data_IF_909762776861
#
_entry.id   IF_909762776861
#
_cell.length_a   1.000
_cell.length_b   1.000
_cell.length_c   1.000
_cell.angle_alpha   90.00
_cell.angle_beta   90.00
_cell.angle_gamma   90.00
#
_symmetry.space_group_name_H-M   'P 1'
#
loop_
_entity.id
_entity.type
_entity.pdbx_description
1 polymer ?
#
# COMPACT_ATOMS: atom_id res chain seq x y z
N UNK A 1 11.14 16.34 -25.77
CA UNK A 1 9.58 16.56 -25.99
C UNK A 1 8.93 15.10 -25.73
N UNK A 2 8.13 14.43 -25.00
CA UNK A 2 7.61 12.95 -24.53
C UNK A 2 6.66 12.67 -25.31
N UNK A 3 6.44 11.14 -25.68
CA UNK A 3 5.64 10.90 -26.71
C UNK A 3 4.59 10.38 -25.12
N UNK A 4 3.21 10.60 -26.10
CA UNK A 4 1.87 10.13 -25.96
C UNK A 4 1.40 9.09 -26.88
N UNK A 5 1.21 7.71 -26.45
CA UNK A 5 0.86 7.08 -27.46
C UNK A 5 -0.88 6.62 -27.23
N UNK A 6 -1.90 7.03 -28.11
CA UNK A 6 -3.33 7.38 -27.92
C UNK A 6 -3.40 6.45 -29.40
N UNK A 7 -2.91 5.81 -29.47
CA UNK A 7 -3.79 4.95 -30.79
C UNK A 7 -3.01 3.77 -31.12
N UNK A 8 -3.89 2.79 -31.68
CA UNK A 8 -3.16 1.46 -32.06
C UNK A 8 -1.98 1.31 -32.72
N UNK A 9 -2.09 2.02 -33.54
CA UNK A 9 -0.74 1.95 -34.61
C UNK A 9 0.62 2.10 -34.04
N UNK A 10 0.53 3.55 -33.03
CA UNK A 10 1.50 3.60 -32.44
C UNK A 10 1.61 2.74 -30.60
N UNK A 11 0.58 1.91 -30.53
CA UNK A 11 0.75 0.94 -29.81
C UNK A 11 1.67 -0.34 -30.50
N UNK A 12 1.66 -0.55 -31.70
CA UNK A 12 2.03 -1.46 -32.43
C UNK A 12 3.34 -1.30 -32.78
N UNK A 13 3.77 0.14 -32.98
CA UNK A 13 4.68 0.59 -33.55
C UNK A 13 5.87 0.72 -32.40
N UNK A 14 4.96 1.00 -30.67
CA UNK A 14 5.98 0.74 -30.16
C UNK A 14 6.38 -0.98 -28.97
N UNK A 15 5.24 -1.84 -29.36
CA UNK A 15 5.65 -3.28 -29.28
C UNK A 15 6.38 -4.02 -30.46
N UNK A 16 6.80 -3.59 -31.26
CA UNK A 16 7.55 -3.76 -32.60
C UNK A 16 9.05 -3.35 -32.00
N UNK A 17 9.25 -2.65 -30.94
CA UNK A 17 10.54 -2.27 -30.59
C UNK A 17 11.24 -3.42 -29.76
N UNK A 18 10.53 -4.35 -29.40
CA UNK A 18 11.04 -5.35 -28.45
C UNK A 18 11.48 -5.55 -27.63
N UNK A 19 11.18 -3.99 -26.72
CA UNK A 19 11.64 -3.82 -25.33
C UNK A 19 11.51 -4.79 -24.24
N UNK A 20 12.19 -5.53 -23.57
CA UNK A 20 12.44 -6.79 -22.58
C UNK A 20 12.04 -6.05 -21.17
N UNK A 21 12.20 -5.13 -20.51
CA UNK A 21 12.27 -4.49 -19.40
C UNK A 21 11.96 -2.97 -19.47
N UNK A 22 11.24 -2.58 -18.03
CA UNK A 22 10.37 -1.39 -18.17
C UNK A 22 10.53 -1.04 -16.82
N UNK A 23 10.88 0.29 -16.77
CA UNK A 23 9.63 1.24 -15.12
C UNK A 23 8.45 1.45 -15.48
N UNK A 24 7.83 1.24 -14.98
CA UNK A 24 5.92 1.66 -14.81
C UNK A 24 5.82 2.34 -13.61
N UNK A 25 5.17 3.54 -13.69
CA UNK A 25 4.21 3.82 -13.03
C UNK A 25 2.37 4.22 -13.60
N UNK A 26 1.56 3.50 -12.65
CA UNK A 26 0.22 3.78 -12.88
C UNK A 26 -0.24 4.97 -12.17
N UNK A 27 -1.15 5.68 -13.29
CA UNK A 27 -1.61 7.10 -12.95
C UNK A 27 -3.27 7.23 -12.76
N UNK A 28 -3.90 6.89 -11.54
CA UNK A 28 -5.17 6.20 -11.24
C UNK A 28 -6.03 7.23 -11.63
N UNK A 29 -7.10 8.22 -11.61
CA UNK A 29 -7.99 9.13 -11.63
C UNK A 29 -8.19 9.72 -10.37
N UNK A 30 -7.56 9.24 -9.06
CA UNK A 30 -7.08 10.38 -7.90
C UNK A 30 -6.41 9.41 -6.91
N UNK A 31 -5.46 9.52 -6.44
CA UNK A 31 -4.87 9.09 -4.99
C UNK A 31 -5.38 9.11 -4.06
N UNK A 32 -6.70 9.81 -3.84
CA UNK A 32 -7.35 10.06 -2.64
C UNK A 32 -8.62 9.12 -2.64
N UNK A 33 -8.96 8.54 -3.71
CA UNK A 33 -9.90 7.11 -3.81
C UNK A 33 -9.01 5.92 -4.11
N UNK A 34 -9.64 4.85 -3.36
CA UNK A 34 -9.30 3.78 -3.19
C UNK A 34 -9.07 2.88 -4.20
N UNK A 35 -7.68 2.33 -4.25
CA UNK A 35 -7.79 1.45 -6.20
C UNK A 35 -8.61 0.77 -6.63
N UNK A 36 -9.24 0.06 -5.37
CA UNK A 36 -10.33 -0.57 -5.28
C UNK A 36 -11.83 -0.42 -6.14
N UNK A 37 -12.01 1.37 -5.97
CA UNK A 37 -12.90 2.25 -6.46
C UNK A 37 -12.80 3.23 -7.44
N UNK A 38 -11.61 3.20 -8.41
CA UNK A 38 -11.27 4.22 -9.21
C UNK A 38 -10.82 3.02 -10.34
N UNK A 39 -10.32 4.05 -10.94
CA UNK A 39 -9.71 3.48 -12.52
C UNK A 39 -8.29 4.27 -13.04
N UNK A 40 -7.54 3.78 -14.01
CA UNK A 40 -6.46 4.33 -14.67
C UNK A 40 -6.90 5.21 -15.68
N UNK A 41 -5.59 6.51 -15.55
CA UNK A 41 -6.34 7.78 -16.18
C UNK A 41 -5.14 7.68 -17.37
N UNK A 42 -3.89 7.52 -16.83
CA UNK A 42 -2.66 7.20 -17.70
C UNK A 42 -1.49 5.96 -17.06
N UNK A 43 -0.82 5.55 -18.21
CA UNK A 43 0.42 4.10 -17.95
C UNK A 43 1.22 5.38 -18.29
N UNK A 44 2.58 5.35 -17.54
CA UNK A 44 3.79 6.00 -17.48
C UNK A 44 4.32 4.56 -17.95
N UNK A 45 4.97 4.46 -19.26
CA UNK A 45 6.43 3.54 -18.99
C UNK A 45 7.79 4.17 -19.88
N UNK A 46 8.55 3.29 -19.40
CA UNK A 46 9.81 3.66 -19.43
C UNK A 46 10.95 2.42 -19.45
N UNK A 47 11.53 2.05 -20.95
CA UNK A 47 12.06 0.69 -21.20
C UNK A 47 13.07 0.83 -20.45
N UNK A 48 13.83 0.06 -19.81
CA UNK A 48 15.19 0.43 -19.63
C UNK A 48 16.69 1.03 -20.64
N UNK A 49 16.10 0.63 -21.85
CA UNK A 49 17.36 1.11 -23.26
C UNK A 49 16.80 1.89 -24.10
N UNK A 50 15.59 2.64 -23.50
CA UNK A 50 15.13 3.81 -24.03
C UNK A 50 15.77 5.01 -23.91
N UNK A 51 16.09 5.77 -24.41
CA UNK A 51 16.36 7.31 -24.51
C UNK A 51 15.31 8.10 -23.47
N UNK A 52 13.93 8.09 -23.41
CA UNK A 52 12.72 8.56 -22.94
C UNK A 52 11.81 7.42 -22.70
N UNK A 53 10.74 7.60 -21.87
CA UNK A 53 9.52 7.03 -21.62
C UNK A 53 8.61 7.51 -22.54
N UNK A 54 7.31 7.20 -22.44
CA UNK A 54 5.98 7.60 -23.22
C UNK A 54 4.72 7.16 -22.11
N UNK A 55 4.04 8.16 -22.68
CA UNK A 55 2.53 7.90 -21.93
C UNK A 55 1.71 7.47 -22.80
N UNK A 56 0.77 6.46 -21.94
CA UNK A 56 -0.10 5.58 -22.36
C UNK A 56 -1.60 6.22 -22.06
N UNK A 57 -2.33 6.50 -22.91
CA UNK A 57 -3.93 6.98 -22.40
C UNK A 57 -4.60 6.30 -22.41
N UNK A 58 -5.46 5.91 -21.10
CA UNK A 58 -6.57 4.66 -21.12
C UNK A 58 -7.50 5.71 -20.91
N UNK A 59 -7.98 7.16 -20.08
CA UNK A 59 -8.89 7.92 -19.93
C UNK A 59 -8.62 9.24 -19.74
N UNK A 60 -7.90 9.84 -20.41
CA UNK A 60 -7.30 11.60 -20.37
C UNK A 60 -8.12 12.57 -21.25
N UNK A 61 -8.38 13.49 -20.59
CA UNK A 61 -8.99 14.57 -21.48
C UNK A 61 -8.39 15.15 -22.34
N UNK A 62 -6.75 14.70 -22.47
CA UNK A 62 -5.53 15.61 -23.81
C UNK A 62 -5.61 14.55 -24.50
N UNK A 63 -6.22 12.98 -24.72
CA UNK A 63 -5.80 12.15 -25.84
C UNK A 63 -6.65 11.87 -25.82
N UNK A 64 -6.65 10.82 -27.18
CA UNK A 64 -7.85 9.32 -27.42
C UNK A 64 -7.34 8.32 -26.60
N UNK A 65 -8.69 7.50 -26.49
CA UNK A 65 -8.40 6.64 -25.39
C UNK A 65 -8.06 5.22 -25.88
N UNK A 66 -7.01 4.68 -25.24
CA UNK A 66 -6.60 3.29 -25.65
C UNK A 66 -7.30 2.37 -24.70
N UNK A 67 -7.44 1.35 -24.75
CA UNK A 67 -8.06 -0.04 -24.44
C UNK A 67 -7.32 -0.65 -23.03
N UNK A 68 -7.50 -0.79 -22.01
CA UNK A 68 -6.80 -0.97 -21.14
C UNK A 68 -6.30 -2.58 -20.96
N UNK A 69 -7.16 -3.56 -22.07
CA UNK A 69 -6.24 -4.65 -21.89
C UNK A 69 -5.19 -4.55 -23.04
N UNK A 70 -5.42 -3.76 -24.32
CA UNK A 70 -4.13 -3.72 -24.97
C UNK A 70 -3.09 -3.35 -23.52
N UNK A 71 -3.01 -2.31 -22.98
CA UNK A 71 -2.10 -1.52 -22.24
C UNK A 71 -1.57 -2.81 -21.26
N UNK A 72 -2.70 -3.84 -20.56
CA UNK A 72 -2.53 -4.73 -19.90
C UNK A 72 -1.46 -5.92 -20.58
N UNK A 73 -1.84 -6.18 -22.16
CA UNK A 73 -1.05 -6.98 -22.60
C UNK A 73 0.49 -6.72 -23.04
N UNK A 74 0.44 -5.83 -22.97
CA UNK A 74 1.99 -5.07 -23.43
C UNK A 74 2.46 -5.19 -22.16
N UNK A 75 1.87 -5.02 -20.83
CA UNK A 75 2.84 -4.85 -19.46
C UNK A 75 3.48 -6.25 -19.18
N UNK A 76 2.24 -7.20 -19.77
CA UNK A 76 2.34 -8.64 -19.77
C UNK A 76 3.77 -8.86 -20.82
N UNK A 77 4.10 -8.46 -21.77
CA UNK A 77 5.25 -8.74 -22.94
C UNK A 77 6.48 -8.62 -22.10
N UNK A 78 6.19 -7.54 -21.12
CA UNK A 78 7.71 -7.15 -20.36
C UNK A 78 8.34 -9.01 -20.08
N UNK A 79 9.52 -9.37 -19.75
CA UNK A 79 10.56 -10.01 -19.05
C UNK A 79 10.74 -9.91 -17.55
N UNK A 80 10.54 -8.41 -17.54
CA UNK A 80 11.02 -7.80 -15.79
C UNK A 80 10.19 -6.21 -15.70
N UNK A 81 9.89 -5.80 -14.40
CA UNK A 81 9.21 -4.55 -14.00
C UNK A 81 10.03 -4.04 -13.11
N UNK A 82 10.18 -2.40 -13.25
CA UNK A 82 10.17 -1.53 -12.05
C UNK A 82 9.31 -0.92 -11.45
N UNK A 83 8.80 -0.86 -10.33
CA UNK A 83 7.65 -0.10 -9.93
C UNK A 83 8.11 0.39 -9.12
N UNK A 84 7.24 1.91 -8.36
CA UNK A 84 7.37 1.95 -6.88
C UNK A 84 5.77 1.67 -6.72
N UNK A 85 5.71 1.02 -5.90
CA UNK A 85 4.52 0.49 -4.92
C UNK A 85 3.85 -1.01 -5.35
N UNK A 86 4.60 -1.90 -5.57
CA UNK A 86 4.50 -3.08 -6.15
C UNK A 86 2.68 -3.04 -5.89
N UNK A 87 2.52 -3.37 -4.24
CA UNK A 87 0.86 -3.36 -3.87
C UNK A 87 0.21 -2.28 -4.33
N UNK A 88 0.53 -1.47 -4.78
CA UNK A 88 -0.28 -0.04 -5.52
C UNK A 88 -0.82 -0.56 -7.01
N UNK A 89 0.50 -0.75 -7.39
CA UNK A 89 0.64 -1.26 -9.15
C UNK A 89 -0.85 -3.04 -9.47
N UNK A 90 -0.26 -4.06 -8.18
CA UNK A 90 -1.15 -5.08 -8.52
C UNK A 90 -3.06 -4.98 -7.93
N UNK A 91 -3.57 -3.63 -7.79
CA UNK A 91 -4.36 -3.33 -7.82
C UNK A 91 -5.02 -2.86 -9.62
N UNK A 92 -4.56 -2.71 -10.35
CA UNK A 92 -4.35 -2.40 -11.79
C UNK A 92 -4.09 -3.31 -12.81
N UNK A 93 -2.78 -3.87 -12.55
CA UNK A 93 -2.06 -4.96 -13.68
C UNK A 93 -1.37 -5.97 -13.16
N UNK A 94 -1.25 -6.57 -14.21
CA UNK A 94 -0.84 -8.25 -12.70
C UNK A 94 0.91 -8.41 -13.67
N UNK A 95 1.65 -8.71 -12.93
CA UNK A 95 2.80 -9.13 -14.02
C UNK A 95 3.14 -10.33 -13.13
N UNK A 96 3.96 -11.45 -13.75
CA UNK A 96 5.34 -12.75 -12.69
C UNK A 96 6.47 -11.59 -11.57
N UNK A 97 7.15 -11.13 -12.62
CA UNK A 97 8.22 -10.44 -12.28
C UNK A 97 8.24 -9.05 -12.22
N UNK A 98 7.95 -8.53 -11.13
CA UNK A 98 7.67 -6.84 -10.87
C UNK A 98 9.15 -6.97 -9.23
N UNK A 99 9.15 -6.05 -9.19
CA UNK A 99 10.60 -5.41 -8.46
C UNK A 99 9.75 -4.06 -7.94
N UNK A 100 9.95 -4.11 -6.39
CA UNK A 100 8.88 -3.14 -5.93
C UNK A 100 10.48 -1.63 -5.18
N UNK A 101 10.62 -0.97 -6.05
CA UNK A 101 11.63 -0.09 -6.03
C UNK A 101 11.59 0.51 -4.38
N UNK A 102 10.51 0.81 -3.71
CA UNK A 102 9.88 1.63 -2.47
C UNK A 102 10.55 1.21 -1.55
N UNK A 103 10.92 -0.33 -1.85
CA UNK A 103 12.22 -1.10 -0.92
C UNK A 103 13.42 -0.94 -0.30
N UNK A 104 13.74 -0.44 -1.32
CA UNK A 104 15.07 0.15 -1.45
C UNK A 104 15.90 1.49 -0.75
N UNK A 105 14.92 2.69 -1.27
CA UNK A 105 14.76 3.64 -0.37
C UNK A 105 13.71 4.53 -0.21
N UNK A 106 13.04 4.11 1.26
CA UNK A 106 11.79 4.69 1.51
C UNK A 106 11.69 6.26 1.57
N UNK A 107 12.87 7.13 1.71
CA UNK A 107 13.12 7.91 2.13
C UNK A 107 13.35 9.09 1.48
N UNK A 108 13.59 8.76 0.13
CA UNK A 108 13.97 9.71 -1.27
C UNK A 108 12.95 10.11 -1.59
N UNK A 109 11.96 8.88 -1.94
CA UNK A 109 10.63 8.59 -3.05
C UNK A 109 9.15 9.30 -2.00
N UNK A 110 9.24 9.57 -0.72
CA UNK A 110 8.36 10.42 -0.28
C UNK A 110 8.24 12.07 -0.74
N UNK A 111 9.09 12.36 -1.36
CA UNK A 111 9.31 13.64 -1.86
C UNK A 111 8.66 14.04 -2.78
N UNK A 112 8.92 12.84 -3.98
CA UNK A 112 8.42 13.07 -5.78
C UNK A 112 6.73 12.08 -4.95
N UNK A 113 6.54 11.46 -4.44
CA UNK A 113 4.89 11.31 -4.01
C UNK A 113 4.07 12.50 -3.91
N UNK A 114 4.86 13.41 -2.75
CA UNK A 114 4.42 14.71 -3.00
C UNK A 114 4.17 15.88 -3.65
N UNK A 115 5.07 15.71 -5.03
CA UNK A 115 4.81 16.47 -5.98
C UNK A 115 2.91 15.90 -6.89
N UNK A 116 2.97 14.63 -7.12
CA UNK A 116 1.92 14.18 -7.56
C UNK A 116 0.12 14.51 -5.90
N UNK A 117 0.65 14.51 -5.23
CA UNK A 117 -0.29 15.42 -4.04
C UNK A 117 -0.10 16.82 -4.37
N UNK A 118 0.72 17.32 -4.33
CA UNK A 118 0.53 19.14 -4.93
C UNK A 118 -0.05 18.74 -6.02
N UNK A 119 0.00 18.72 -6.98
CA UNK A 119 -0.73 19.01 -8.36
C UNK A 119 -2.15 18.78 -7.66
N UNK A 120 -2.71 17.68 -7.41
CA UNK A 120 -4.35 17.42 -6.64
C UNK A 120 -4.52 18.51 -5.70
N UNK A 121 -3.77 18.63 -4.93
CA UNK A 121 -4.16 20.32 -4.25
C UNK A 121 -4.55 21.42 -5.23
N UNK A 122 -3.91 21.51 -6.20
CA UNK A 122 -4.31 22.84 -6.55
C UNK A 122 -5.80 22.81 -7.27
N UNK A 123 -5.67 21.58 -7.58
CA UNK A 123 -7.06 21.19 -8.61
C UNK A 123 -8.60 20.84 -7.63
N UNK A 124 -8.59 21.33 -5.95
CA UNK A 124 -9.24 20.43 -4.87
C UNK A 124 -10.89 20.71 -5.57
N UNK A 125 -11.19 19.43 -5.57
CA UNK A 125 -12.78 19.11 -5.63
C UNK A 125 -13.25 18.37 -6.90
N UNK A 126 -12.27 17.53 -7.12
CA UNK A 126 -13.10 16.74 -8.43
C UNK A 126 -11.87 15.10 -8.02
N UNK A 127 -13.18 14.22 -8.38
CA UNK A 127 -12.85 13.28 -7.54
C UNK A 127 -12.25 12.53 -8.34
N UNK A 128 -11.90 12.91 -10.13
CA UNK A 128 -10.99 12.56 -11.39
C UNK A 128 -10.44 13.16 -11.85
N UNK A 129 -9.43 13.73 -10.88
CA UNK A 129 -8.33 15.10 -11.08
C UNK A 129 -6.88 14.56 -12.07
N UNK A 130 -6.75 13.76 -11.56
CA UNK A 130 -5.88 12.80 -13.30
C UNK A 130 -5.78 12.86 -14.46
N UNK A 131 -7.42 13.28 -14.89
CA UNK A 131 -7.55 13.14 -16.29
C UNK A 131 -7.56 14.44 -16.49
N UNK A 132 -7.82 15.42 -16.31
CA UNK A 132 -7.31 16.46 -16.74
C UNK A 132 -6.16 17.62 -16.06
N UNK A 133 -5.29 16.52 -15.37
CA UNK A 133 -3.63 17.65 -14.80
C UNK A 133 -3.25 17.13 -16.83
N UNK A 134 -2.64 18.30 -17.43
CA UNK A 134 -1.62 18.21 -18.29
C UNK A 134 -1.50 16.99 -18.39
N UNK A 135 -1.15 16.19 -19.41
CA UNK A 135 -0.39 14.82 -19.55
C UNK A 135 1.47 15.36 -19.47
N UNK A 136 1.48 16.38 -19.73
CA UNK A 136 3.01 16.88 -19.53
C UNK A 136 3.26 16.78 -18.27
N UNK A 137 2.63 17.34 -17.35
CA UNK A 137 2.97 17.16 -16.07
C UNK A 137 3.22 15.94 -15.57
N UNK A 138 2.31 15.25 -15.68
CA UNK A 138 2.51 13.66 -15.44
C UNK A 138 3.81 13.13 -15.77
N UNK A 139 3.91 13.34 -17.00
CA UNK A 139 5.11 12.78 -17.81
C UNK A 139 6.59 13.61 -17.47
N UNK A 140 6.74 14.73 -16.79
CA UNK A 140 7.63 15.19 -16.50
C UNK A 140 8.09 14.70 -15.15
N UNK A 141 7.10 14.22 -13.56
CA UNK A 141 7.07 13.68 -12.60
C UNK A 141 7.56 12.73 -13.13
N UNK A 142 7.13 11.58 -13.46
CA UNK A 142 7.62 10.06 -13.94
C UNK A 142 8.98 10.37 -14.69
N UNK A 143 9.32 11.02 -15.15
CA UNK A 143 10.64 11.28 -15.59
C UNK A 143 11.88 11.37 -14.76
N UNK A 144 11.37 12.63 -13.80
CA UNK A 144 11.87 12.78 -12.93
C UNK A 144 11.79 11.18 -11.99
N UNK A 145 10.90 11.35 -11.49
CA UNK A 145 10.53 9.73 -10.72
C UNK A 145 11.68 8.68 -11.47
N UNK A 146 11.79 8.24 -12.28
CA UNK A 146 12.69 7.39 -13.36
C UNK A 146 14.13 7.50 -12.97
N UNK A 147 14.29 9.01 -13.24
CA UNK A 147 15.88 9.43 -13.08
C UNK A 147 16.38 9.64 -11.34
N UNK A 148 15.81 9.23 -10.78
CA UNK A 148 16.12 9.65 -9.24
C UNK A 148 16.14 7.73 -8.65
N UNK A 149 15.47 6.66 -9.39
CA UNK A 149 15.14 5.70 -8.80
C UNK A 149 16.05 4.43 -9.69
N UNK A 150 16.76 5.17 -10.92
CA UNK A 150 17.32 4.40 -11.77
C UNK A 150 18.47 3.40 -11.35
N UNK A 151 18.63 4.21 -10.44
CA UNK A 151 20.07 4.18 -9.55
C UNK A 151 19.95 2.68 -8.97
N UNK A 152 18.73 2.08 -8.20
CA UNK A 152 18.37 1.03 -7.47
C UNK A 152 17.77 -0.29 -8.35
N UNK A 153 18.04 0.03 -9.63
CA UNK A 153 17.25 -0.73 -10.49
C UNK A 153 17.92 -2.40 -10.18
N UNK A 154 18.88 -2.38 -10.17
CA UNK A 154 19.60 -3.36 -10.45
C UNK A 154 20.04 -3.96 -8.53
N UNK A 155 19.80 -3.07 -7.60
CA UNK A 155 20.26 -4.23 -6.47
C UNK A 155 18.76 -4.80 -5.56
N UNK A 156 19.85 -5.50 -4.95
CA UNK A 156 18.97 -6.87 -4.20
C UNK A 156 17.65 -6.04 -3.65
N UNK A 157 16.57 -6.91 -3.55
CA UNK A 157 15.65 -6.98 -2.99
C UNK A 157 14.78 -8.09 -2.05
N UNK A 158 14.70 -7.30 -0.76
CA UNK A 158 14.19 -9.01 0.18
C UNK A 158 13.29 -9.95 -0.37
N UNK A 159 13.25 -11.27 -1.07
CA UNK A 159 12.42 -11.47 -1.83
C UNK A 159 11.18 -11.84 -0.79
N UNK A 160 11.16 -11.84 0.83
CA UNK A 160 9.95 -12.37 1.56
C UNK A 160 9.18 -10.97 1.04
N UNK A 161 9.61 -9.67 1.60
CA UNK A 161 9.32 -8.43 1.10
C UNK A 161 8.66 -7.75 -0.18
N UNK A 162 9.53 -8.50 -1.47
CA UNK A 162 8.74 -8.08 -2.30
C UNK A 162 8.07 -9.15 -3.12
N UNK A 163 8.03 -10.40 -3.02
CA UNK A 163 7.35 -10.95 -3.63
C UNK A 163 5.69 -11.99 -2.60
N UNK A 164 5.69 -11.59 -0.91
CA UNK A 164 4.65 -12.45 -0.33
C UNK A 164 4.00 -10.97 0.56
N UNK A 165 4.59 -10.16 0.68
CA UNK A 165 3.84 -9.21 1.64
C UNK A 165 3.07 -8.33 0.65
N UNK A 166 3.60 -7.58 -0.59
CA UNK A 166 2.76 -6.55 -1.11
C UNK A 166 1.53 -7.95 -1.88
N UNK A 167 1.50 -9.04 -2.38
CA UNK A 167 0.37 -9.84 -2.81
C UNK A 167 -0.70 -9.97 -1.41
N UNK A 168 -0.38 -10.14 -0.04
CA UNK A 168 -1.11 -10.27 1.23
C UNK A 168 -1.56 -9.19 1.50
N UNK A 169 -1.35 -8.12 1.00
CA UNK A 169 -2.26 -6.45 1.35
C UNK A 169 -3.01 -5.96 0.24
N UNK A 170 -2.41 -6.60 -0.85
CA UNK A 170 -3.08 -6.03 -2.38
C UNK A 170 -4.40 -6.97 -2.76
N UNK A 171 -4.19 -8.21 -1.49
CA UNK A 171 -5.74 -9.15 -1.79
C UNK A 171 -6.72 -8.71 -0.51
N UNK A 172 -6.07 -8.62 0.84
CA UNK A 172 -6.69 -7.79 1.64
C UNK A 172 -7.85 -6.59 1.22
N UNK A 173 -6.69 -5.61 0.88
CA UNK A 173 -7.19 -4.22 0.12
C UNK A 173 -8.58 -4.31 -0.53
N UNK A 174 -8.39 -5.58 -1.92
CA UNK A 174 -9.35 -5.78 -2.57
C UNK A 174 -9.89 -6.37 -2.58
N UNK A 175 -10.42 -6.65 -1.13
CA UNK A 175 -11.75 -7.71 -0.40
C UNK A 175 -12.24 -6.64 0.05
N UNK A 176 -12.07 -5.87 0.74
CA UNK A 176 -12.50 -4.87 1.72
C UNK A 176 -13.26 -5.47 2.63
N UNK A 177 -13.76 -4.39 3.61
CA UNK A 177 -14.83 -5.05 4.71
C UNK A 177 -16.59 -4.80 4.41
N UNK A 178 -16.74 -5.74 4.61
CA UNK A 178 -18.75 -5.35 4.63
C UNK A 178 -18.82 -4.55 5.89
N UNK A 179 -19.78 -3.98 5.78
CA UNK A 179 -20.73 -3.38 6.82
C UNK A 179 -22.06 -2.91 6.55
N UNK A 180 -22.47 -2.92 7.46
CA UNK A 180 -23.93 -2.08 8.12
C UNK A 180 -23.85 -0.64 7.42
N UNK A 181 -24.83 -0.44 6.15
CA UNK A 181 -24.41 0.71 5.83
C UNK A 181 -25.18 1.84 6.56
N UNK A 182 -25.99 1.76 7.26
CA UNK A 182 -26.99 2.51 8.64
C UNK A 182 -25.92 2.73 9.41
N UNK A 183 -25.37 1.79 10.22
CA UNK A 183 -24.64 1.98 11.04
C UNK A 183 -23.29 2.61 10.94
N UNK A 184 -22.78 2.32 9.70
CA UNK A 184 -21.63 2.84 9.23
C UNK A 184 -21.54 4.44 9.36
N UNK A 185 -22.83 4.92 8.39
CA UNK A 185 -22.82 6.55 8.14
C UNK A 185 -22.84 6.61 10.17
N UNK A 186 -23.81 6.20 10.64
CA UNK A 186 -24.49 6.54 12.09
C UNK A 186 -23.24 6.74 12.86
N UNK A 187 -21.77 6.16 12.58
CA UNK A 187 -20.50 6.15 13.11
C UNK A 187 -19.27 7.03 12.80
N UNK A 188 -19.22 7.00 11.23
CA UNK A 188 -18.43 7.51 10.55
C UNK A 188 -18.89 8.57 9.94
N UNK A 189 -20.02 8.96 9.73
CA UNK A 189 -20.69 10.18 8.82
C UNK A 189 -20.40 9.87 7.18
N UNK A 190 -20.31 8.65 6.85
CA UNK A 190 -19.96 8.29 5.21
C UNK A 190 -21.44 7.38 4.81
N UNK A 191 -22.01 8.00 4.41
CA UNK A 191 -23.20 7.50 3.65
C UNK A 191 -22.95 6.19 2.11
N UNK A 192 -24.30 5.55 2.24
CA UNK A 192 -24.13 4.59 0.79
C UNK A 192 -22.75 3.54 0.99
N UNK A 193 -22.34 3.32 1.94
CA UNK A 193 -21.10 2.04 1.88
C UNK A 193 -22.03 0.71 2.16
N UNK A 194 -21.57 0.18 1.19
CA UNK A 194 -22.18 -1.81 1.79
C UNK A 194 -20.50 -2.21 1.85
N UNK A 195 -19.87 -2.14 1.78
CA UNK A 195 -18.49 -2.06 1.72
C UNK A 195 -17.29 -0.70 1.83
N UNK A 196 -16.23 -0.94 2.68
CA UNK A 196 -15.41 -0.03 2.64
C UNK A 196 -14.13 -0.78 2.90
N UNK A 197 -12.71 0.08 2.18
CA UNK A 197 -11.36 -0.23 2.09
C UNK A 197 -10.87 0.74 2.76
N UNK A 198 -9.55 0.01 3.25
CA UNK A 198 -8.56 0.56 3.53
C UNK A 198 -7.30 0.24 3.39
N UNK A 199 -6.06 1.13 2.90
CA UNK A 199 -4.72 0.91 2.50
C UNK A 199 -3.87 0.44 3.46
N UNK A 200 -2.98 -0.36 3.49
CA UNK A 200 -2.08 -1.01 4.20
C UNK A 200 -0.84 -0.74 3.82
N UNK A 201 0.20 0.44 5.09
CA UNK A 201 1.20 0.53 4.75
C UNK A 201 2.10 -0.73 5.92
N UNK A 202 2.86 -1.11 5.33
CA UNK A 202 3.54 -2.51 5.68
C UNK A 202 4.95 -1.92 5.97
N UNK A 203 5.59 -1.02 5.55
CA UNK A 203 7.07 -0.62 5.37
C UNK A 203 7.08 0.59 6.69
N UNK A 204 6.90 -0.15 7.34
CA UNK A 204 7.27 1.03 8.60
C UNK A 204 8.28 0.55 10.40
N UNK A 205 8.74 1.10 10.90
CA UNK A 205 9.90 1.10 11.63
C UNK A 205 9.77 -0.75 12.19
N UNK A 206 8.55 -0.31 12.93
CA UNK A 206 8.69 -1.91 13.43
C UNK A 206 7.98 -2.97 12.90
N UNK A 207 7.90 -3.01 11.27
CA UNK A 207 7.41 -3.84 10.32
C UNK A 207 5.62 -4.17 10.62
N UNK A 208 5.07 -3.19 12.01
CA UNK A 208 3.67 -3.51 12.46
C UNK A 208 3.29 -2.73 11.36
N UNK A 209 2.36 -2.98 10.60
CA UNK A 209 0.99 -2.47 8.92
C UNK A 209 0.50 -1.46 9.94
N UNK A 210 0.37 -0.57 9.27
CA UNK A 210 -0.49 0.75 9.57
C UNK A 210 -1.50 0.52 8.74
N UNK A 211 -2.95 0.73 9.02
CA UNK A 211 -4.01 1.08 8.09
C UNK A 211 -4.97 2.44 8.17
N UNK A 212 -5.12 2.93 7.46
CA UNK A 212 -5.33 4.54 7.45
C UNK A 212 -6.17 4.62 5.69
N UNK A 213 -7.12 5.15 5.45
CA UNK A 213 -8.08 5.86 4.58
C UNK A 213 -9.13 5.97 4.52
N UNK A 214 -9.33 7.22 4.26
CA UNK A 214 -10.80 7.98 4.00
C UNK A 214 -10.61 8.50 5.30
N UNK A 215 -9.97 8.95 5.87
CA UNK A 215 -9.75 9.45 7.75
C UNK A 215 -10.05 8.28 8.81
N UNK A 216 -10.34 6.63 8.83
CA UNK A 216 -10.30 6.07 9.51
C UNK A 216 -9.51 5.27 9.94
N UNK A 217 -8.69 4.96 10.97
CA UNK A 217 -7.71 4.40 11.53
C UNK A 217 -8.59 2.78 12.00
N UNK A 218 -8.87 2.24 11.31
CA UNK A 218 -9.33 1.03 10.85
C UNK A 218 -8.72 -0.15 12.37
N UNK A 219 -7.24 0.12 12.27
CA UNK A 219 -6.66 -0.77 13.52
C UNK A 219 -6.74 -0.04 15.07
N UNK A 220 -7.69 1.22 14.86
CA UNK A 220 -7.71 1.45 16.38
C UNK A 220 -8.96 1.95 16.32
N UNK A 221 -9.88 1.39 16.18
CA UNK A 221 -11.62 1.56 16.30
C UNK A 221 -11.34 1.44 18.01
N UNK A 222 -12.30 2.43 18.14
CA UNK A 222 -12.83 2.10 19.77
C UNK A 222 -13.48 0.82 19.82
N UNK A 223 -13.62 0.70 21.24
CA UNK A 223 -13.87 -0.56 21.61
C UNK A 223 -15.56 -0.65 22.33
N UNK A 224 -15.67 0.14 23.03
CA UNK A 224 -16.50 0.51 23.84
C UNK A 224 -17.69 1.83 23.69
N UNK A 225 -17.49 2.60 22.56
CA UNK A 225 -18.53 3.07 21.73
C UNK A 225 -19.60 2.55 20.86
N UNK A 226 -19.03 1.25 20.46
CA UNK A 226 -19.78 -0.05 19.82
C UNK A 226 -19.89 0.39 18.27
N UNK A 227 -19.12 1.35 18.01
CA UNK A 227 -18.73 1.35 16.47
C UNK A 227 -17.98 0.13 15.62
N UNK A 228 -17.29 -0.75 16.47
CA UNK A 228 -17.13 -2.44 15.84
C UNK A 228 -18.56 -2.82 14.90
N UNK A 229 -19.53 -3.14 15.57
CA UNK A 229 -20.67 -3.26 15.18
C UNK A 229 -21.14 -2.84 13.49
N UNK A 230 -20.63 -1.97 13.41
CA UNK A 230 -21.16 -1.10 11.72
C UNK A 230 -20.30 -2.38 10.93
N UNK A 231 -19.26 -3.15 11.55
CA UNK A 231 -18.44 -4.23 10.31
C UNK A 231 -19.24 -5.54 10.68
N UNK A 232 -19.79 -6.24 9.71
CA UNK A 232 -20.40 -7.43 9.06
C UNK A 232 -19.50 -8.57 8.75
N UNK A 233 -19.46 -9.73 8.92
CA UNK A 233 -18.93 -10.65 8.21
C UNK A 233 -19.23 -10.87 7.06
N UNK A 234 -18.89 -11.15 5.84
CA UNK A 234 -19.43 -11.68 5.08
C UNK A 234 -20.01 -12.46 4.58
N UNK A 235 -19.86 -13.80 5.22
CA UNK A 235 -20.51 -15.05 5.64
C UNK A 235 -21.00 -14.95 7.19
N UNK A 236 -21.23 -16.01 7.47
CA UNK A 236 -21.62 -16.65 8.72
C UNK A 236 -20.92 -15.93 9.84
N UNK A 237 -19.66 -15.63 10.18
CA UNK A 237 -18.80 -14.94 11.26
C UNK A 237 -17.66 -14.57 10.51
N UNK A 238 -16.92 -13.54 12.31
CA UNK A 238 -15.72 -13.48 11.67
C UNK A 238 -14.85 -14.73 12.55
N UNK A 239 -13.47 -14.66 12.09
CA UNK A 239 -12.75 -15.43 12.83
C UNK A 239 -11.47 -14.38 13.58
N UNK A 240 -10.92 -14.59 14.30
CA UNK A 240 -10.07 -13.51 15.44
C UNK A 240 -8.88 -14.80 15.13
N UNK A 241 -7.84 -14.39 14.87
CA UNK A 241 -6.76 -14.84 14.86
C UNK A 241 -5.22 -14.23 16.01
N UNK A 242 -4.73 -14.32 17.23
CA UNK A 242 -4.45 -13.66 17.85
C UNK A 242 -2.94 -14.19 18.52
N UNK A 243 -2.15 -13.11 18.58
CA UNK A 243 -0.86 -14.36 19.25
C UNK A 243 -0.55 -14.01 20.82
N UNK A 244 -1.01 -14.76 21.28
CA UNK A 244 -0.85 -14.52 22.77
C UNK A 244 0.60 -13.66 23.33
N UNK A 245 0.54 -12.40 23.78
CA UNK A 245 1.78 -12.01 24.62
C UNK A 245 2.56 -11.85 23.75
N UNK A 246 2.60 -11.52 22.23
CA UNK A 246 3.50 -11.72 20.91
C UNK A 246 5.06 -10.90 21.61
N UNK A 247 5.25 -10.27 22.04
CA UNK A 247 6.27 -9.46 21.78
C UNK A 247 7.29 -9.93 23.26
N UNK A 248 6.72 -10.46 24.36
CA UNK A 248 7.38 -11.40 25.40
C UNK A 248 7.88 -12.59 24.46
N UNK A 249 6.48 -13.24 24.26
CA UNK A 249 7.36 -14.46 23.25
C UNK A 249 8.52 -14.24 22.52
N UNK A 250 8.11 -13.36 21.36
CA UNK A 250 9.04 -13.09 20.41
C UNK A 250 10.62 -12.67 20.99
N UNK A 251 10.73 -12.01 22.31
CA UNK A 251 12.01 -12.09 22.86
C UNK A 251 12.37 -12.62 23.59
N UNK A 252 11.72 -13.51 24.13
CA UNK A 252 11.91 -15.00 25.08
C UNK A 252 12.92 -15.70 23.88
N UNK A 253 12.32 -15.90 23.02
CA UNK A 253 12.95 -16.47 21.64
C UNK A 253 14.48 -16.19 21.25
N UNK A 254 14.07 -14.56 21.63
CA UNK A 254 15.53 -14.72 21.04
C UNK A 254 16.75 -14.06 22.11
N UNK A 255 16.15 -15.00 23.45
CA UNK A 255 17.29 -14.81 24.71
C UNK A 255 17.68 -16.37 25.27
N UNK A 256 16.89 -17.54 24.44
CA UNK A 256 16.34 -18.83 24.59
C UNK A 256 15.65 -18.80 25.80
N UNK A 257 14.49 -17.94 26.38
CA UNK A 257 14.05 -17.86 27.72
C UNK A 257 12.73 -19.12 26.93
N UNK A 258 12.45 -20.01 28.02
CA UNK A 258 10.98 -20.48 27.91
C UNK A 258 10.28 -20.08 29.21
N UNK A 259 9.22 -19.55 29.20
CA UNK A 259 7.76 -19.26 29.94
C UNK A 259 7.63 -20.64 30.15
N UNK A 260 7.12 -20.69 31.63
CA UNK A 260 6.49 -22.27 32.82
C UNK A 260 5.08 -22.19 32.42
N UNK A 261 4.28 -20.86 31.66
CA UNK A 261 2.86 -20.76 31.44
C UNK A 261 2.74 -20.33 30.17
N UNK A 262 1.45 -20.34 29.74
CA UNK A 262 0.96 -19.77 28.32
C UNK A 262 0.24 -18.93 29.11
N UNK A 263 -0.04 -18.05 29.79
CA UNK A 263 -0.44 -17.19 30.72
C UNK A 263 0.69 -15.89 30.92
N UNK A 264 1.53 -15.55 30.19
CA UNK A 264 2.84 -15.21 30.55
C UNK A 264 2.50 -13.62 31.14
N UNK A 265 1.53 -12.51 31.06
CA UNK A 265 0.89 -11.89 31.59
C UNK A 265 0.75 -11.69 32.92
N UNK A 266 -0.42 -13.28 33.07
CA UNK A 266 -0.67 -13.49 34.59
C UNK A 266 0.99 -13.92 35.25
N UNK A 267 1.40 -14.59 34.72
CA UNK A 267 3.14 -14.72 35.54
C UNK A 267 3.62 -13.56 35.86
N UNK A 268 4.21 -12.57 35.18
CA UNK A 268 4.53 -11.23 35.41
C UNK A 268 3.62 -10.46 36.58
N UNK A 269 2.12 -10.38 36.23
CA UNK A 269 1.49 -10.29 37.22
C UNK A 269 2.02 -10.61 39.09
N UNK A 270 2.34 -11.67 39.01
CA UNK A 270 2.56 -12.31 40.37
C UNK A 270 3.85 -11.97 40.51
N UNK A 271 5.30 -11.59 39.22
CA UNK A 271 6.16 -11.37 40.12
C UNK A 271 6.13 -9.63 40.37
N UNK A 272 5.84 -8.99 39.67
CA UNK A 272 5.50 -7.47 39.70
C UNK A 272 4.46 -6.64 40.86
N UNK A 273 3.56 -8.03 41.07
CA UNK A 273 2.86 -8.14 42.74
C UNK A 273 1.36 -6.73 42.16
N UNK A 274 1.08 -7.39 40.95
CA UNK A 274 0.17 -6.00 40.38
C UNK A 274 -1.16 -7.02 39.69
N UNK A 275 -2.01 -6.18 39.22
CA UNK A 275 -2.84 -6.72 38.55
C UNK A 275 -2.86 -6.95 37.48
N UNK A 276 -3.65 -8.14 36.79
CA UNK A 276 -3.06 -8.34 35.26
C UNK A 276 -2.99 -7.45 34.18
N UNK A 277 -3.91 -6.22 34.43
CA UNK A 277 -4.01 -5.11 33.19
C UNK A 277 -2.84 -4.09 34.01
N UNK A 278 -2.25 -4.37 35.24
CA UNK A 278 -0.74 -3.41 35.37
C UNK A 278 -0.23 -3.83 34.95
N UNK A 279 -0.10 -5.23 34.86
CA UNK A 279 1.20 -5.77 34.35
C UNK A 279 1.18 -5.78 32.60
N UNK A 280 0.37 -5.84 31.90
CA UNK A 280 0.34 -5.72 30.52
C UNK A 280 0.83 -4.12 30.11
N UNK A 281 0.72 -3.14 31.40
CA UNK A 281 1.02 -2.28 30.84
C UNK A 281 2.91 -1.54 31.59
N UNK A 282 3.68 -2.64 32.44
CA UNK A 282 4.66 -2.40 32.53
C UNK A 282 5.24 -3.04 31.70
N UNK A 283 5.23 -4.46 31.54
CA UNK A 283 5.42 -5.02 30.73
C UNK A 283 5.69 -4.39 29.24
N UNK A 284 4.94 -3.99 28.36
CA UNK A 284 5.15 -2.66 27.50
C UNK A 284 6.11 -1.64 27.59
N UNK A 285 5.88 -0.94 29.07
CA UNK A 285 6.66 -0.12 29.17
C UNK A 285 8.22 -0.47 29.40
N UNK A 286 8.52 -1.62 30.02
CA UNK A 286 9.98 -2.19 30.29
C UNK A 286 10.42 -2.41 28.77
N UNK A 287 9.51 -3.03 27.71
CA UNK A 287 10.18 -3.89 26.72
C UNK A 287 9.90 -2.47 25.92
N UNK A 288 9.47 -1.14 25.74
CA UNK A 288 9.70 -0.20 24.82
C UNK A 288 10.42 1.37 25.57
N UNK A 289 10.21 1.40 26.90
CA UNK A 289 10.76 2.50 27.72
C UNK A 289 12.03 2.02 28.68
N UNK A 290 12.55 0.89 28.43
CA UNK A 290 13.38 0.88 29.81
C UNK A 290 12.96 0.30 30.70
N UNK A 291 13.78 -0.36 31.96
CA UNK A 291 13.38 -1.45 33.04
C UNK A 291 13.34 -0.39 34.24
N UNK A 292 12.58 -0.43 35.16
CA UNK A 292 12.31 -0.09 36.24
C UNK A 292 13.43 -0.30 37.19
N UNK A 293 14.34 0.23 37.96
CA UNK A 293 15.18 0.50 38.87
C UNK A 293 14.68 -0.78 39.89
N UNK A 294 13.42 -1.08 40.18
CA UNK A 294 12.55 -1.54 41.21
C UNK A 294 12.07 -2.83 40.44
N UNK A 295 12.74 -3.27 39.57
CA UNK A 295 12.23 -4.34 38.44
C UNK A 295 13.43 -5.23 38.03
N UNK A 296 14.53 -4.62 38.27
CA UNK A 296 16.08 -4.98 38.02
C UNK A 296 16.77 -5.76 38.77
N UNK A 297 16.51 -7.35 38.65
CA UNK A 297 16.79 -8.27 39.70
C UNK A 297 18.45 -9.04 39.15
#
# INVERSE_FOLDING_TARGET
MFWIVENFNQLKSFYNTGYKEAYIEVIPYSYKTHPAETQVSLVYIRPLLATKGYMFAIDHSEAMRLESELIAELIMSYDALWVWGKKEFLHFFVHKNITDLSLLSPSYLREETKAHQFLQQKYRNKLDINRIIPIVKHYEICEKNYYNLKQYINEPVNPFYNNKVPLVFNAIERNGIQVDSQLFEDYFDKSGKSRVYTQYNYRTTTTRPSNRFGGINYAALNKENGCRKAFIPRNDKFVEIDISAYHPTLASTLINYVFDTEDIHGEFAKMYKVDYKKSKELTFKQLYGGVFKQYKH
#
